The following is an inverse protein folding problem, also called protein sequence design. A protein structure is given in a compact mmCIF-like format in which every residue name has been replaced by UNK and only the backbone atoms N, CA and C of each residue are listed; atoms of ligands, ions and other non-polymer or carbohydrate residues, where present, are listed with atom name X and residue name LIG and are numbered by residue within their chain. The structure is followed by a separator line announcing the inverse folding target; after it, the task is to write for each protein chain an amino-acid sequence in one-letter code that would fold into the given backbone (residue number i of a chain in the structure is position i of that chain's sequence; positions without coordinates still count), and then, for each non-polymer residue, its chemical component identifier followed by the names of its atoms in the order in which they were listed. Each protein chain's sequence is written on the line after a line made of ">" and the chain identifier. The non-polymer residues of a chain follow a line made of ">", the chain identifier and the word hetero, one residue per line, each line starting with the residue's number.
data_IF_995975352753
#
_entry.id   IF_995975352753
#
_cell.length_a   1.000
_cell.length_b   1.000
_cell.length_c   1.000
_cell.angle_alpha   90.00
_cell.angle_beta   90.00
_cell.angle_gamma   90.00
#
_symmetry.space_group_name_H-M   'P 1'
#
loop_
_entity.id
_entity.type
_entity.pdbx_description
1 polymer ?
#
# COMPACT_ATOMS: atom_id res chain seq x y z
N UNK A 1 11.94 -10.34 -19.06
CA UNK A 1 10.81 -9.79 -18.85
C UNK A 1 10.12 -10.05 -17.82
N UNK A 2 9.79 -8.91 -16.92
CA UNK A 2 9.55 -8.82 -15.42
C UNK A 2 7.83 -8.61 -15.59
N UNK A 3 7.27 -10.04 -15.95
CA UNK A 3 6.06 -10.07 -15.98
C UNK A 3 5.56 -11.15 -14.52
N UNK A 4 4.08 -10.57 -13.78
CA UNK A 4 3.67 -12.22 -12.92
C UNK A 4 3.16 -13.06 -13.89
N UNK A 5 3.53 -13.84 -13.44
CA UNK A 5 2.73 -15.62 -14.37
C UNK A 5 1.07 -15.37 -14.93
N UNK A 6 -0.20 -14.68 -13.89
CA UNK A 6 -0.93 -14.16 -14.62
C UNK A 6 -1.21 -13.34 -15.94
N UNK A 7 -0.51 -12.23 -15.51
CA UNK A 7 0.21 -11.50 -16.55
C UNK A 7 -0.18 -12.00 -18.18
N UNK A 8 0.91 -13.50 -17.83
CA UNK A 8 1.61 -13.68 -18.79
C UNK A 8 0.46 -14.73 -19.35
N UNK A 9 -0.17 -15.63 -18.69
CA UNK A 9 -1.00 -16.32 -19.15
C UNK A 9 -2.46 -15.43 -19.67
N UNK A 10 -2.23 -14.57 -19.40
CA UNK A 10 -3.75 -13.34 -19.34
C UNK A 10 -2.81 -12.96 -21.38
N UNK A 11 -1.72 -12.51 -21.71
CA UNK A 11 -1.23 -12.18 -22.84
C UNK A 11 -1.09 -13.51 -23.94
N UNK A 12 -1.04 -14.73 -23.29
CA UNK A 12 -0.77 -15.92 -24.04
C UNK A 12 -2.58 -16.15 -24.37
N UNK A 13 -3.53 -15.89 -23.40
CA UNK A 13 -4.80 -15.96 -24.30
C UNK A 13 -5.32 -15.06 -25.42
N UNK A 14 -5.18 -13.86 -25.19
CA UNK A 14 -4.88 -13.03 -26.01
C UNK A 14 -4.45 -13.17 -27.73
N UNK A 15 -3.17 -13.93 -27.51
CA UNK A 15 -2.09 -14.56 -28.43
C UNK A 15 -2.86 -15.69 -29.51
N UNK A 16 -3.58 -16.25 -28.66
CA UNK A 16 -4.22 -17.53 -28.79
C UNK A 16 -5.02 -17.18 -29.96
N UNK A 17 -5.90 -16.42 -29.34
CA UNK A 17 -7.10 -15.77 -30.10
C UNK A 17 -6.40 -15.14 -31.77
N UNK A 18 -5.68 -14.39 -31.63
CA UNK A 18 -4.74 -14.03 -32.64
C UNK A 18 -4.14 -14.86 -33.53
N UNK A 19 -3.88 -16.18 -32.97
CA UNK A 19 -3.53 -17.02 -33.91
C UNK A 19 -2.05 -17.47 -33.71
N UNK A 20 -1.43 -16.96 -32.67
CA UNK A 20 0.09 -16.55 -32.83
C UNK A 20 0.47 -17.97 -31.81
N UNK A 21 0.06 -17.96 -30.81
CA UNK A 21 0.06 -19.38 -29.77
C UNK A 21 -0.98 -20.05 -30.01
N UNK A 22 -0.59 -21.16 -29.50
CA UNK A 22 -1.57 -22.21 -29.28
C UNK A 22 -1.42 -23.25 -28.14
N UNK A 23 -2.89 -22.73 -27.13
CA UNK A 23 -2.57 -24.28 -25.76
C UNK A 23 -2.51 -25.67 -26.10
N UNK A 24 -1.38 -26.26 -25.43
CA UNK A 24 -0.98 -27.66 -25.56
C UNK A 24 -1.15 -27.75 -23.80
N UNK A 25 -0.92 -29.12 -23.61
CA UNK A 25 -0.89 -30.11 -22.50
C UNK A 25 0.25 -29.77 -22.01
N UNK A 26 0.34 -28.97 -20.55
CA UNK A 26 1.54 -28.40 -20.20
C UNK A 26 1.93 -26.90 -20.40
N UNK A 27 1.61 -26.39 -21.49
CA UNK A 27 1.56 -24.88 -21.63
C UNK A 27 0.88 -24.09 -22.81
N UNK A 28 1.95 -23.65 -23.23
CA UNK A 28 1.92 -22.64 -24.43
C UNK A 28 2.91 -22.96 -25.70
N UNK A 29 2.71 -23.25 -27.05
CA UNK A 29 3.42 -23.47 -28.04
C UNK A 29 2.79 -22.42 -28.79
N UNK A 30 4.13 -21.85 -30.06
CA UNK A 30 4.56 -20.90 -31.20
C UNK A 30 3.60 -21.60 -32.46
N UNK A 31 3.09 -21.02 -32.80
CA UNK A 31 1.87 -21.91 -34.31
C UNK A 31 2.92 -21.21 -35.44
N UNK A 32 4.13 -20.69 -35.58
CA UNK A 32 5.07 -20.50 -36.53
C UNK A 32 4.88 -19.23 -37.22
N UNK A 33 2.88 -18.74 -37.22
CA UNK A 33 2.28 -17.80 -38.05
C UNK A 33 3.11 -16.50 -37.86
N UNK A 34 3.00 -15.66 -39.57
CA UNK A 34 3.36 -14.45 -39.03
C UNK A 34 1.76 -13.45 -37.95
N UNK A 35 2.84 -13.33 -36.86
CA UNK A 35 1.89 -12.32 -35.98
C UNK A 35 2.58 -10.51 -36.08
N UNK A 36 1.34 -9.74 -36.27
CA UNK A 36 1.63 -8.26 -36.11
C UNK A 36 0.58 -7.59 -34.85
N UNK A 37 1.17 -6.92 -34.26
CA UNK A 37 0.31 -6.17 -33.58
C UNK A 37 -0.70 -4.99 -34.26
N UNK A 38 -2.07 -5.79 -34.41
CA UNK A 38 -2.97 -5.39 -34.49
C UNK A 38 -3.72 -4.03 -34.03
N UNK A 39 -2.72 -2.61 -34.33
CA UNK A 39 -3.22 -1.17 -33.70
C UNK A 39 -4.55 -0.83 -33.92
N UNK A 40 -5.06 -1.15 -35.20
CA UNK A 40 -6.03 -0.63 -35.58
C UNK A 40 -7.52 -1.21 -34.29
N UNK A 41 -7.47 -2.89 -33.94
CA UNK A 41 -8.11 -3.34 -33.09
C UNK A 41 -8.00 -2.58 -31.97
N UNK A 42 -6.76 -2.31 -31.10
CA UNK A 42 -6.29 -2.09 -29.68
C UNK A 42 -6.98 -0.90 -29.66
N UNK A 43 -6.64 0.14 -30.68
CA UNK A 43 -7.30 1.47 -30.81
C UNK A 43 -8.88 1.43 -30.48
N UNK A 44 -9.16 1.29 -31.58
CA UNK A 44 -10.66 0.95 -31.15
C UNK A 44 -11.37 0.38 -30.20
N UNK A 45 -10.66 -0.25 -29.32
CA UNK A 45 -10.72 -1.46 -27.98
C UNK A 45 -10.76 0.09 -27.26
N UNK A 46 -9.77 1.00 -26.66
CA UNK A 46 -9.47 2.34 -26.17
C UNK A 46 -10.38 2.96 -26.54
N UNK A 47 -11.03 3.63 -27.65
CA UNK A 47 -11.93 4.12 -28.49
C UNK A 47 -12.79 3.85 -27.30
N UNK A 48 -13.53 2.73 -27.79
CA UNK A 48 -15.12 2.33 -27.01
C UNK A 48 -14.98 2.02 -25.81
N UNK A 49 -13.48 2.09 -24.62
CA UNK A 49 -13.69 1.82 -23.36
C UNK A 49 -14.16 3.31 -22.48
N UNK A 50 -13.58 4.40 -23.35
CA UNK A 50 -13.45 5.57 -23.14
C UNK A 50 -15.18 6.17 -23.52
N UNK A 51 -15.50 5.80 -24.28
CA UNK A 51 -17.02 6.22 -25.15
C UNK A 51 -17.69 5.46 -23.37
N UNK A 52 -17.59 4.10 -23.21
CA UNK A 52 -18.07 3.68 -21.98
C UNK A 52 -18.44 4.28 -20.88
N UNK A 53 -17.22 5.24 -20.70
CA UNK A 53 -16.80 5.49 -18.96
C UNK A 53 -17.77 7.59 -19.72
N UNK A 54 -17.76 8.00 -20.65
CA UNK A 54 -18.59 9.23 -20.99
C UNK A 54 -20.03 8.87 -20.65
N UNK A 55 -20.25 7.49 -21.34
CA UNK A 55 -21.80 6.98 -20.65
C UNK A 55 -22.20 7.39 -19.59
N UNK A 56 -21.21 6.54 -18.31
CA UNK A 56 -21.74 6.90 -17.13
C UNK A 56 -21.76 7.75 -16.67
N UNK A 57 -20.54 8.91 -17.02
CA UNK A 57 -20.88 10.58 -16.60
C UNK A 57 -22.26 11.03 -17.00
N UNK A 58 -22.28 10.76 -18.14
CA UNK A 58 -23.83 11.03 -18.89
C UNK A 58 -24.96 10.59 -18.57
N UNK A 59 -24.88 9.37 -17.75
CA UNK A 59 -26.16 8.47 -16.67
C UNK A 59 -26.21 9.59 -15.10
N UNK A 60 -25.23 9.79 -14.85
CA UNK A 60 -24.92 10.87 -13.58
C UNK A 60 -25.48 11.87 -13.93
N UNK A 61 -25.41 12.48 -15.02
CA UNK A 61 -25.53 14.08 -15.32
C UNK A 61 -26.88 14.42 -15.94
N UNK A 62 -27.76 12.93 -16.13
CA UNK A 62 -28.92 12.96 -16.75
C UNK A 62 -30.31 13.13 -16.16
N UNK A 63 -31.08 14.75 -16.41
CA UNK A 63 -32.29 14.66 -15.90
C UNK A 63 -33.50 13.82 -16.82
N UNK A 64 -33.63 13.13 -17.65
CA UNK A 64 -33.83 12.14 -18.48
C UNK A 64 -34.29 10.97 -17.47
N UNK A 65 -35.39 10.19 -17.68
CA UNK A 65 -35.40 9.53 -16.64
C UNK A 65 -34.48 7.90 -17.07
N UNK A 66 -33.83 7.78 -15.93
CA UNK A 66 -32.53 6.63 -16.03
C UNK A 66 -32.83 5.02 -16.42
N UNK A 67 -34.01 4.73 -16.12
CA UNK A 67 -33.82 3.33 -16.73
C UNK A 67 -33.87 3.65 -18.16
N UNK A 68 -35.00 4.35 -18.86
CA UNK A 68 -34.66 4.79 -19.72
C UNK A 68 -33.61 5.20 -20.77
N UNK A 69 -32.56 5.94 -20.41
CA UNK A 69 -31.03 6.44 -20.41
C UNK A 69 -30.37 4.74 -20.48
N UNK A 70 -30.68 4.07 -19.28
CA UNK A 70 -29.90 1.87 -19.39
C UNK A 70 -30.36 1.26 -20.63
N UNK A 71 -31.57 1.21 -21.23
CA UNK A 71 -32.35 0.67 -22.01
C UNK A 71 -31.98 1.07 -23.53
N UNK A 72 -31.80 2.34 -23.53
CA UNK A 72 -31.04 2.94 -24.60
C UNK A 72 -29.52 2.52 -25.07
N UNK A 73 -29.41 2.37 -24.00
CA UNK A 73 -27.75 2.03 -24.25
C UNK A 73 -27.47 0.63 -24.68
N UNK A 74 -28.66 -0.17 -23.88
CA UNK A 74 -28.61 -1.88 -24.54
C UNK A 74 -29.28 -2.29 -25.45
N UNK A 75 -29.65 -0.77 -26.25
CA UNK A 75 -30.27 -1.25 -27.88
C UNK A 75 -31.10 -2.02 -27.48
N UNK A 76 -32.70 -1.70 -26.72
CA UNK A 76 -33.85 -2.31 -26.32
C UNK A 76 -34.54 -1.45 -27.54
N UNK A 77 -35.04 -2.07 -28.40
CA UNK A 77 -35.91 -1.71 -29.53
C UNK A 77 -37.95 -1.55 -28.88
N UNK A 78 -38.01 -1.96 -27.63
CA UNK A 78 -39.09 -1.54 -26.92
C UNK A 78 -39.43 -0.14 -26.50
N UNK A 79 -38.55 0.48 -26.28
CA UNK A 79 -38.48 2.48 -25.45
C UNK A 79 -39.44 2.78 -26.50
N UNK A 80 -41.23 3.06 -26.00
CA UNK A 80 -41.72 3.85 -26.49
C UNK A 80 -41.57 5.37 -26.08
N UNK A 81 -41.89 6.01 -27.10
CA UNK A 81 -42.17 7.83 -26.94
C UNK A 81 -41.92 8.32 -25.66
N UNK A 82 -41.41 9.28 -25.20
CA UNK A 82 -42.01 9.94 -23.85
C UNK A 82 -41.77 8.57 -23.09
N UNK A 83 -41.44 7.51 -22.79
CA UNK A 83 -41.89 6.68 -22.07
C UNK A 83 -40.77 7.00 -20.69
N UNK A 84 -41.39 7.00 -18.87
CA UNK A 84 -40.99 7.03 -18.20
C UNK A 84 -41.17 5.75 -16.99
N UNK A 85 -40.09 5.45 -16.05
CA UNK A 85 -40.03 4.16 -15.33
C UNK A 85 -41.17 4.49 -14.34
N UNK A 86 -41.04 6.09 -13.82
CA UNK A 86 -42.36 6.33 -12.61
C UNK A 86 -41.32 6.08 -11.05
N UNK A 87 -40.36 5.36 -11.35
CA UNK A 87 -39.92 5.39 -9.86
C UNK A 87 -38.19 5.14 -9.88
N UNK A 88 -37.69 6.13 -10.42
CA UNK A 88 -36.41 6.59 -10.63
C UNK A 88 -36.43 7.89 -9.88
N UNK A 89 -35.11 8.41 -9.55
CA UNK A 89 -35.63 10.06 -8.86
C UNK A 89 -35.87 10.90 -9.55
N UNK A 90 -35.36 11.03 -11.16
CA UNK A 90 -35.66 11.73 -12.24
C UNK A 90 -37.12 11.31 -12.29
N UNK A 91 -38.11 10.82 -12.24
CA UNK A 91 -39.18 10.76 -12.59
C UNK A 91 -40.14 10.56 -11.24
N UNK A 92 -39.69 10.41 -10.09
CA UNK A 92 -40.39 10.67 -8.90
C UNK A 92 -39.75 11.79 -8.21
N UNK A 93 -39.03 12.70 -8.63
CA UNK A 93 -38.16 13.45 -7.39
C UNK A 93 -38.00 13.00 -6.20
N UNK A 94 -38.28 12.06 -6.15
CA UNK A 94 -37.47 11.56 -4.61
C UNK A 94 -35.28 11.19 -5.16
N UNK A 95 -35.14 12.83 -4.56
CA UNK A 95 -33.22 12.40 -4.92
C UNK A 95 -32.76 12.10 -3.03
N UNK A 96 -32.18 11.18 -3.13
CA UNK A 96 -31.54 11.08 -2.16
C UNK A 96 -31.30 12.01 -0.95
N UNK A 97 -31.34 12.07 0.10
CA UNK A 97 -30.49 12.84 1.24
C UNK A 97 -28.60 13.50 0.92
N UNK A 98 -28.73 14.70 0.42
CA UNK A 98 -27.55 14.77 0.36
C UNK A 98 -26.62 15.31 1.79
N UNK A 99 -27.82 15.94 2.93
CA UNK A 99 -26.95 16.32 3.42
C UNK A 99 -26.51 15.28 4.81
N UNK A 100 -25.48 15.10 5.05
CA UNK A 100 -24.73 14.71 5.89
C UNK A 100 -25.12 14.70 7.55
N UNK A 101 -24.78 14.40 8.29
CA UNK A 101 -25.33 14.16 9.87
C UNK A 101 -24.22 14.65 10.08
N UNK A 102 -24.65 16.58 10.80
CA UNK A 102 -23.18 16.76 11.43
C UNK A 102 -22.26 16.21 12.36
N UNK A 103 -23.22 15.07 13.01
CA UNK A 103 -22.57 14.59 14.02
C UNK A 103 -21.64 13.23 13.81
N UNK A 104 -22.58 12.57 12.70
CA UNK A 104 -21.47 11.55 11.34
C UNK A 104 -20.62 12.30 11.20
N UNK A 105 -20.70 13.17 10.34
CA UNK A 105 -19.88 13.64 9.87
C UNK A 105 -18.33 14.23 10.58
N UNK A 106 -18.77 14.66 12.06
CA UNK A 106 -17.64 14.79 13.13
C UNK A 106 -17.29 13.44 13.47
N UNK A 107 -17.72 12.79 13.59
CA UNK A 107 -17.25 11.18 13.93
C UNK A 107 -16.62 10.80 12.90
N UNK A 108 -16.61 10.52 11.49
CA UNK A 108 -16.19 10.23 10.48
C UNK A 108 -14.59 11.49 10.54
N UNK A 109 -14.83 12.81 10.82
CA UNK A 109 -13.61 13.55 10.56
C UNK A 109 -13.24 13.26 11.61
N UNK A 110 -13.28 12.91 12.67
CA UNK A 110 -12.38 12.67 14.03
C UNK A 110 -11.63 11.64 13.86
N UNK A 111 -12.24 9.82 13.02
CA UNK A 111 -11.67 9.12 12.83
C UNK A 111 -10.44 9.20 11.71
N UNK A 112 -11.25 10.00 10.55
CA UNK A 112 -9.61 10.43 9.16
C UNK A 112 -8.55 10.65 9.87
N UNK A 113 -8.78 11.71 11.01
CA UNK A 113 -7.82 12.58 11.87
C UNK A 113 -7.05 11.65 12.63
N UNK A 114 -7.57 10.11 13.06
CA UNK A 114 -6.80 9.42 14.30
C UNK A 114 -5.72 9.49 13.66
N UNK A 115 -4.14 9.22 14.86
CA UNK A 115 -3.23 9.47 14.71
C UNK A 115 -2.88 7.84 13.97
N UNK A 116 -2.01 8.20 13.09
CA UNK A 116 -1.45 6.72 12.17
C UNK A 116 -2.27 6.22 12.04
N UNK A 117 -2.09 4.80 10.92
CA UNK A 117 -2.49 3.41 10.35
C UNK A 117 -2.03 2.43 10.90
N UNK A 118 -2.99 1.12 11.26
CA UNK A 118 -2.09 -0.61 11.51
C UNK A 118 -1.19 -1.01 10.18
N UNK A 119 -0.54 -1.46 10.85
CA UNK A 119 0.56 -2.10 9.56
C UNK A 119 -0.11 -3.68 9.76
N UNK A 120 -0.06 -4.25 8.16
CA UNK A 120 -0.54 -5.47 8.17
C UNK A 120 0.40 -6.53 9.07
N UNK A 121 0.22 -6.97 10.37
CA UNK A 121 1.34 -7.99 10.85
C UNK A 121 1.55 -9.28 10.23
N UNK A 122 2.73 -9.96 9.67
CA UNK A 122 3.25 -11.22 9.39
C UNK A 122 2.90 -12.25 10.56
N UNK A 123 1.96 -13.33 10.52
CA UNK A 123 1.84 -14.20 11.12
C UNK A 123 2.17 -15.58 11.24
N UNK A 124 3.23 -15.73 9.92
CA UNK A 124 3.50 -16.91 9.72
C UNK A 124 4.86 -16.49 8.06
N UNK A 125 5.73 -17.43 8.48
CA UNK A 125 6.68 -17.03 7.34
C UNK A 125 6.17 -17.89 5.82
N UNK A 126 6.49 -17.49 4.99
CA UNK A 126 5.74 -17.92 3.51
C UNK A 126 6.30 -19.49 3.06
N UNK A 127 5.43 -20.20 2.71
CA UNK A 127 5.87 -21.70 2.54
C UNK A 127 6.67 -21.38 0.98
N UNK A 128 7.75 -22.32 1.33
CA UNK A 128 8.86 -22.29 0.37
C UNK A 128 10.12 -20.99 0.68
N UNK A 129 10.04 -20.41 1.86
CA UNK A 129 11.26 -19.84 2.05
C UNK A 129 11.90 -21.02 2.93
N UNK A 130 12.90 -20.24 3.69
CA UNK A 130 14.15 -20.98 4.15
C UNK A 130 13.77 -20.80 5.93
N UNK A 131 12.83 -19.61 6.08
CA UNK A 131 12.29 -19.50 7.22
C UNK A 131 11.18 -20.28 7.90
N UNK A 132 10.67 -20.47 8.58
CA UNK A 132 9.42 -21.76 8.91
C UNK A 132 8.96 -21.68 10.21
N UNK A 133 7.68 -21.90 10.23
CA UNK A 133 6.38 -21.80 11.32
C UNK A 133 5.95 -20.53 11.79
N UNK A 134 5.67 -20.02 13.08
CA UNK A 134 5.25 -18.60 13.51
C UNK A 134 6.48 -17.58 13.75
N UNK A 135 6.04 -16.36 13.09
CA UNK A 135 7.52 -15.35 13.62
C UNK A 135 6.94 -14.80 14.91
N UNK A 136 7.85 -14.96 15.80
CA UNK A 136 8.20 -14.57 16.76
C UNK A 136 8.83 -12.86 17.24
N UNK A 137 8.43 -12.20 18.67
CA UNK A 137 9.07 -11.27 18.99
C UNK A 137 8.58 -10.19 18.08
N UNK A 138 7.79 -9.99 17.31
CA UNK A 138 6.99 -9.21 16.02
C UNK A 138 6.12 -8.85 16.58
N UNK A 139 5.38 -7.99 16.89
CA UNK A 139 4.19 -7.35 17.81
C UNK A 139 3.29 -6.02 16.24
N UNK A 140 1.95 -5.94 16.60
CA UNK A 140 1.12 -5.27 15.65
C UNK A 140 1.93 -3.70 15.80
N UNK A 141 2.24 -3.64 14.71
CA UNK A 141 2.91 -1.87 14.14
C UNK A 141 2.08 -1.19 13.50
N UNK A 142 2.58 0.61 13.82
CA UNK A 142 1.43 1.30 13.23
C UNK A 142 2.69 2.47 12.03
N UNK A 143 1.60 2.80 11.14
CA UNK A 143 2.27 4.27 10.30
C UNK A 143 1.79 5.33 10.56
N UNK A 144 2.33 6.42 9.86
CA UNK A 144 1.73 7.62 10.07
C UNK A 144 0.56 7.52 8.81
N UNK A 145 0.29 6.94 7.97
CA UNK A 145 -0.70 6.74 7.20
C UNK A 145 -0.84 5.98 5.95
N UNK A 146 -1.63 5.42 5.04
CA UNK A 146 -1.42 4.90 3.95
C UNK A 146 -1.40 5.85 2.40
N UNK A 147 -0.11 5.63 1.85
CA UNK A 147 -0.21 6.40 0.47
C UNK A 147 -1.38 6.51 -0.61
N UNK A 148 -2.13 5.82 -0.06
CA UNK A 148 -3.42 5.75 -1.29
C UNK A 148 -4.65 6.90 0.24
N UNK A 149 -3.98 7.21 1.08
CA UNK A 149 -5.23 7.95 1.42
C UNK A 149 -4.86 9.51 1.00
N UNK A 150 -6.60 9.26 0.53
CA UNK A 150 -6.63 10.83 0.30
C UNK A 150 -6.43 12.19 0.63
N UNK A 151 -6.06 12.05 2.37
CA UNK A 151 -5.77 13.69 3.07
C UNK A 151 -4.42 13.23 3.35
N UNK A 152 -3.98 12.01 3.42
CA UNK A 152 -2.36 11.92 3.90
C UNK A 152 -1.67 11.76 3.34
N UNK A 153 -2.07 10.39 2.12
CA UNK A 153 -1.02 9.80 0.79
C UNK A 153 0.12 10.69 0.06
N UNK A 154 -0.74 11.93 -0.40
CA UNK A 154 -0.15 12.96 -0.94
C UNK A 154 1.23 13.28 -0.17
N UNK A 155 0.90 14.08 0.78
CA UNK A 155 2.53 14.79 1.80
C UNK A 155 3.04 13.50 1.86
N UNK A 156 2.79 12.30 2.24
CA UNK A 156 3.58 11.29 2.83
C UNK A 156 4.15 10.58 0.98
N UNK A 157 3.62 10.40 0.24
CA UNK A 157 4.29 10.35 -1.61
C UNK A 157 5.29 11.13 -1.41
N UNK A 158 5.47 12.82 -1.46
CA UNK A 158 6.18 13.84 -1.51
C UNK A 158 7.28 13.71 -0.70
N UNK A 159 7.03 12.95 0.59
CA UNK A 159 8.52 12.98 1.72
C UNK A 159 8.94 11.74 1.63
N UNK A 160 8.41 10.44 1.00
CA UNK A 160 9.17 9.41 0.66
C UNK A 160 9.73 9.35 -0.88
N UNK A 161 9.34 10.80 -1.59
CA UNK A 161 10.11 10.90 -3.07
C UNK A 161 11.22 12.04 -2.86
N UNK A 162 11.12 12.70 -1.77
CA UNK A 162 12.39 13.97 -1.69
C UNK A 162 13.31 13.35 -0.73
N UNK A 163 13.07 12.74 0.12
CA UNK A 163 14.27 11.98 1.03
C UNK A 163 14.61 12.98 1.75
N UNK A 164 14.22 13.93 2.00
CA UNK A 164 15.19 15.44 2.24
C UNK A 164 15.00 15.72 3.60
N UNK A 165 13.50 15.18 4.36
CA UNK A 165 12.95 15.66 5.62
C UNK A 165 14.53 15.13 6.57
N UNK A 166 14.10 16.25 7.65
CA UNK A 166 15.24 16.08 8.29
C UNK A 166 14.99 16.81 9.81
N UNK A 167 14.48 16.09 11.00
CA UNK A 167 14.01 16.72 12.08
C UNK A 167 13.93 17.50 12.73
N UNK A 168 13.49 18.39 13.16
CA UNK A 168 13.69 20.06 13.90
C UNK A 168 14.11 19.52 15.35
N UNK A 169 15.04 20.84 15.69
CA UNK A 169 15.30 20.36 17.18
C UNK A 169 14.16 20.41 18.25
N UNK A 170 13.21 21.52 17.83
CA UNK A 170 11.80 21.44 18.32
C UNK A 170 10.70 20.59 17.82
N UNK A 171 10.45 19.78 18.25
CA UNK A 171 9.70 19.06 17.61
C UNK A 171 8.02 19.30 17.45
N UNK A 172 7.90 19.85 18.47
CA UNK A 172 6.82 20.51 18.26
C UNK A 172 6.20 21.67 17.07
N UNK A 173 7.67 22.47 16.53
CA UNK A 173 7.29 22.87 15.43
C UNK A 173 7.75 22.45 13.87
N UNK A 174 7.87 20.69 14.10
CA UNK A 174 7.67 19.69 13.53
C UNK A 174 6.85 19.05 12.79
N UNK A 175 6.21 19.16 11.88
CA UNK A 175 5.03 18.79 11.68
C UNK A 175 5.16 16.77 11.40
N UNK A 176 5.71 16.76 11.14
CA UNK A 176 6.31 14.81 11.30
C UNK A 176 6.62 14.68 12.53
N UNK A 177 7.35 14.71 13.12
CA UNK A 177 7.83 14.76 14.45
C UNK A 177 6.35 14.72 15.33
N UNK A 178 5.51 15.78 15.59
CA UNK A 178 4.29 15.78 16.07
C UNK A 178 3.49 14.90 15.72
N UNK A 179 3.09 14.78 14.51
CA UNK A 179 2.68 13.28 13.52
C UNK A 179 3.34 11.75 14.49
N UNK A 180 4.49 11.41 14.57
CA UNK A 180 4.62 10.08 15.09
C UNK A 180 4.30 10.36 16.67
N UNK A 181 4.57 11.61 17.25
CA UNK A 181 4.36 11.61 18.62
C UNK A 181 2.82 11.70 18.63
N UNK A 182 1.88 11.55 18.19
CA UNK A 182 0.91 11.67 18.25
C UNK A 182 0.54 9.78 18.23
N UNK A 183 0.95 9.08 17.14
CA UNK A 183 0.74 7.89 16.89
C UNK A 183 1.34 7.22 18.29
N UNK A 184 2.23 7.82 18.51
CA UNK A 184 2.97 6.80 19.89
C UNK A 184 2.16 6.81 20.60
N UNK A 185 1.47 8.27 21.54
CA UNK A 185 0.49 8.68 22.28
C UNK A 185 -0.69 7.72 22.20
N UNK A 186 -1.71 7.32 20.73
CA UNK A 186 -2.53 6.74 20.67
C UNK A 186 -2.23 5.13 20.54
N UNK A 187 -0.69 4.63 20.86
CA UNK A 187 -0.28 3.65 20.44
C UNK A 187 -0.86 2.90 22.02
N UNK A 188 -2.02 1.89 21.94
CA UNK A 188 -2.70 1.17 23.32
C UNK A 188 -1.20 0.06 23.32
N UNK A 189 0.02 0.10 23.78
CA UNK A 189 0.77 -0.99 24.35
C UNK A 189 0.74 -1.73 25.32
N UNK A 190 1.06 -2.95 25.42
CA UNK A 190 1.52 -3.68 26.83
C UNK A 190 2.48 -3.17 27.70
N UNK A 191 3.86 -3.00 27.09
CA UNK A 191 5.09 -2.38 27.51
C UNK A 191 5.80 -1.51 26.62
N UNK A 192 5.92 0.00 26.99
CA UNK A 192 6.41 0.88 26.33
C UNK A 192 7.32 0.79 25.96
N UNK A 193 8.16 0.99 24.70
CA UNK A 193 9.22 0.67 24.13
C UNK A 193 10.23 1.38 24.66
N UNK A 194 11.63 0.68 25.22
CA UNK A 194 12.95 1.50 25.88
C UNK A 194 14.03 1.74 24.76
N UNK A 195 14.09 1.13 23.79
CA UNK A 195 15.01 1.48 22.41
C UNK A 195 14.19 1.96 21.10
N UNK A 196 14.68 2.90 20.47
CA UNK A 196 14.43 3.20 19.17
C UNK A 196 15.70 2.82 18.08
N UNK A 197 15.52 1.90 17.20
CA UNK A 197 16.20 2.04 15.97
C UNK A 197 15.73 2.32 14.54
N UNK A 198 16.56 2.55 13.65
CA UNK A 198 16.22 2.51 12.50
C UNK A 198 16.23 1.64 11.61
N UNK A 199 15.66 1.37 10.33
CA UNK A 199 16.06 0.65 9.55
C UNK A 199 15.97 0.88 8.32
N UNK A 200 17.48 0.59 7.95
CA UNK A 200 17.82 1.21 6.87
C UNK A 200 17.81 0.84 5.34
N UNK A 201 18.12 1.58 4.54
CA UNK A 201 17.50 1.68 3.17
C UNK A 201 18.72 1.33 1.87
N UNK A 202 18.46 0.35 1.00
CA UNK A 202 19.74 0.61 -0.50
C UNK A 202 19.79 2.37 -0.45
N UNK A 203 18.41 2.83 -0.29
CA UNK A 203 18.79 4.57 -1.04
C UNK A 203 19.71 5.33 0.39
N UNK A 204 20.72 6.32 0.12
CA UNK A 204 21.15 6.54 1.27
C UNK A 204 20.35 7.33 1.64
N UNK A 205 19.73 8.19 1.05
CA UNK A 205 19.22 9.74 1.37
C UNK A 205 17.71 9.28 2.38
N UNK A 206 17.01 8.37 2.25
CA UNK A 206 15.98 7.39 2.94
C UNK A 206 16.68 6.70 3.88
N UNK A 207 17.69 6.04 3.96
CA UNK A 207 18.51 5.96 5.30
C UNK A 207 19.23 6.60 5.85
N UNK A 208 18.84 8.15 5.84
CA UNK A 208 19.75 8.95 6.68
C UNK A 208 18.13 9.81 7.20
N UNK A 209 17.27 10.10 6.34
CA UNK A 209 15.89 10.15 6.87
C UNK A 209 15.71 9.42 8.05
N UNK A 210 15.61 8.09 7.73
CA UNK A 210 14.94 7.32 9.04
C UNK A 210 15.52 7.33 9.77
N UNK A 211 16.87 7.36 10.02
CA UNK A 211 18.44 6.96 11.02
C UNK A 211 17.93 8.73 11.55
N UNK A 212 18.03 9.70 11.09
CA UNK A 212 17.89 10.68 11.94
C UNK A 212 16.27 11.12 12.77
N UNK A 213 15.63 10.73 12.00
CA UNK A 213 13.94 10.52 12.65
C UNK A 213 13.87 9.47 13.62
N UNK A 214 14.47 8.80 13.67
CA UNK A 214 14.52 7.60 14.81
C UNK A 214 15.58 8.01 16.26
N UNK A 215 16.44 8.69 15.96
CA UNK A 215 17.33 9.42 16.63
C UNK A 215 16.69 10.52 17.58
N UNK A 216 15.82 11.44 16.92
CA UNK A 216 15.08 12.45 17.45
C UNK A 216 13.68 12.31 17.99
N UNK A 217 12.70 10.71 17.69
CA UNK A 217 11.90 9.77 18.59
C UNK A 217 12.38 9.33 19.67
N UNK A 218 13.84 8.65 19.80
CA UNK A 218 14.32 8.29 20.64
C UNK A 218 14.39 9.58 21.90
N UNK A 219 15.17 10.63 21.31
CA UNK A 219 15.48 12.31 22.51
C UNK A 219 14.01 12.55 22.68
N UNK A 220 12.73 12.87 22.40
CA UNK A 220 11.83 12.94 22.49
C UNK A 220 10.77 12.43 23.25
N UNK A 221 10.75 10.56 23.33
CA UNK A 221 10.42 9.81 23.71
C UNK A 221 10.95 9.83 24.91
N UNK A 222 12.35 10.23 25.79
CA UNK A 222 13.41 9.65 26.29
C UNK A 222 13.11 7.79 26.26
N UNK A 223 13.74 7.56 25.01
CA UNK A 223 14.23 6.16 24.83
C UNK A 223 15.60 6.26 24.48
N UNK A 224 16.24 4.91 24.37
CA UNK A 224 17.24 5.10 23.95
C UNK A 224 17.48 4.55 22.07
N UNK A 225 18.68 5.39 21.53
CA UNK A 225 18.46 5.29 19.92
C UNK A 225 19.76 4.04 20.01
N UNK A 226 19.13 3.21 19.62
CA UNK A 226 19.94 1.91 19.57
C UNK A 226 20.78 1.91 18.57
N UNK A 227 20.74 2.63 17.23
CA UNK A 227 21.56 2.77 15.95
C UNK A 227 20.56 2.79 14.25
N UNK A 228 21.82 1.78 13.89
CA UNK A 228 20.83 1.44 12.59
C UNK A 228 20.86 -0.01 12.29
N UNK A 229 19.67 -0.86 11.55
CA UNK A 229 19.65 -1.82 11.04
C UNK A 229 20.78 -1.52 9.28
N UNK A 230 21.71 -1.60 9.08
CA UNK A 230 22.26 -1.67 7.88
C UNK A 230 21.33 -2.48 6.75
N UNK A 231 21.11 -2.13 5.95
CA UNK A 231 20.50 -2.41 4.54
C UNK A 231 21.90 -2.64 3.33
N UNK A 232 21.67 -3.83 2.66
CA UNK A 232 22.31 -3.58 1.05
C UNK A 232 22.65 -2.67 0.30
N UNK A 233 23.22 -3.00 -0.45
CA UNK A 233 23.00 -1.20 -0.90
C UNK A 233 22.54 -1.48 -2.41
N UNK A 234 21.65 -2.64 -2.53
CA UNK A 234 20.39 -2.55 -3.99
C UNK A 234 19.44 -3.30 -3.30
N UNK A 235 18.45 -2.85 -3.86
CA UNK A 235 16.88 -3.31 -3.56
C UNK A 235 16.38 -4.89 -3.57
N UNK A 236 16.39 -5.30 -2.65
CA UNK A 236 15.74 -7.02 -2.64
C UNK A 236 14.44 -6.71 -3.81
N UNK A 237 14.77 -6.97 -4.96
CA UNK A 237 13.52 -7.18 -6.10
C UNK A 237 13.22 -9.06 -5.90
N UNK A 238 11.96 -9.28 -5.97
CA UNK A 238 11.39 -10.85 -5.77
C UNK A 238 10.16 -11.38 -6.29
N UNK A 239 10.09 -11.85 -6.98
CA UNK A 239 8.57 -12.46 -7.76
C UNK A 239 7.45 -12.97 -6.83
N UNK A 240 8.00 -12.96 -5.71
CA UNK A 240 6.85 -13.40 -4.50
C UNK A 240 7.60 -13.79 -3.38
N UNK A 241 6.64 -13.94 -2.24
CA UNK A 241 7.09 -13.28 -0.97
C UNK A 241 8.17 -14.62 0.09
N UNK A 242 8.08 -15.76 -0.51
CA UNK A 242 8.92 -16.66 -0.60
C UNK A 242 10.42 -16.36 -1.03
N UNK A 243 10.84 -15.75 -2.02
CA UNK A 243 12.07 -15.41 -2.38
C UNK A 243 12.61 -14.43 -2.03
N UNK A 244 11.39 -13.62 -1.49
CA UNK A 244 11.85 -11.86 -1.04
C UNK A 244 12.23 -12.10 0.30
N UNK A 245 11.97 -13.39 0.99
CA UNK A 245 12.29 -13.34 2.51
C UNK A 245 13.68 -14.01 2.55
N UNK A 246 13.94 -14.80 1.72
CA UNK A 246 14.87 -15.62 1.17
C UNK A 246 16.59 -14.82 0.94
N UNK A 247 15.74 -13.73 -0.04
CA UNK A 247 17.00 -12.89 -0.30
C UNK A 247 17.13 -11.94 0.80
N UNK A 248 16.04 -11.92 1.56
CA UNK A 248 16.38 -10.49 3.03
C UNK A 248 17.12 -11.47 4.12
N UNK A 249 17.46 -12.39 3.88
CA UNK A 249 17.93 -13.37 5.22
C UNK A 249 19.16 -13.01 5.45
N UNK A 250 20.30 -12.51 4.73
CA UNK A 250 21.60 -12.29 4.79
C UNK A 250 21.56 -10.56 4.06
N UNK A 251 20.43 -10.07 3.97
CA UNK A 251 20.50 -8.63 3.53
C UNK A 251 20.68 -7.42 4.96
N UNK A 252 20.59 -7.68 5.99
CA UNK A 252 20.97 -6.70 6.76
C UNK A 252 21.85 -6.98 7.85
N UNK A 253 22.47 -5.83 8.13
CA UNK A 253 23.69 -5.93 9.37
C UNK A 253 23.21 -5.33 10.55
N UNK A 254 23.18 -6.44 11.04
CA UNK A 254 22.54 -5.90 12.92
C UNK A 254 24.24 -5.03 13.83
N UNK A 255 25.33 -5.03 13.00
CA UNK A 255 26.44 -5.45 14.14
C UNK A 255 26.91 -3.67 14.88
N UNK A 256 25.76 -3.20 14.49
CA UNK A 256 26.14 -1.31 15.23
C UNK A 256 25.07 -1.14 16.30
N UNK A 257 24.40 -2.41 16.46
CA UNK A 257 22.66 -2.22 17.19
C UNK A 257 23.19 -2.19 18.71
N UNK A 258 22.74 -1.06 19.69
CA UNK A 258 23.02 -1.26 21.28
C UNK A 258 21.35 -0.95 21.52
N UNK A 259 21.14 -2.38 21.92
CA UNK A 259 19.49 -3.12 21.95
C UNK A 259 19.69 -3.26 23.89
N UNK A 260 19.12 -2.55 24.54
CA UNK A 260 18.71 -2.15 25.82
C UNK A 260 17.65 -3.57 26.00
N UNK A 261 17.01 -3.51 27.68
CA UNK A 261 16.11 -4.51 28.19
C UNK A 261 15.03 -3.61 27.51
N UNK A 262 14.06 -4.67 27.42
CA UNK A 262 12.55 -4.12 26.93
C UNK A 262 12.23 -3.86 25.50
N UNK A 263 11.39 -3.41 25.05
CA UNK A 263 10.46 -3.44 23.67
C UNK A 263 11.32 -2.88 22.39
N UNK A 264 11.53 -2.74 21.39
CA UNK A 264 12.53 -2.13 20.35
C UNK A 264 11.53 -1.78 19.51
N UNK A 265 11.42 -0.16 19.38
CA UNK A 265 10.54 0.89 18.57
C UNK A 265 11.47 0.52 16.66
N UNK A 266 11.06 0.03 16.03
CA UNK A 266 11.85 -0.23 14.61
C UNK A 266 10.77 0.91 13.75
N UNK A 267 11.63 1.73 13.31
CA UNK A 267 11.15 2.83 12.84
C UNK A 267 11.81 2.39 11.12
N UNK A 268 10.87 2.45 10.33
CA UNK A 268 11.08 2.25 8.84
C UNK A 268 10.29 3.32 8.17
N UNK A 269 11.32 3.25 6.80
CA UNK A 269 10.71 4.47 5.83
C UNK A 269 9.01 4.10 5.36
N UNK A 270 9.31 3.14 4.83
CA UNK A 270 8.00 2.47 3.71
C UNK A 270 8.17 1.47 3.60
N UNK A 271 6.38 0.98 3.96
CA UNK A 271 6.42 -0.16 3.99
C UNK A 271 5.11 -0.95 2.75
N UNK A 272 5.85 -1.43 2.13
CA UNK A 272 4.80 -2.21 0.86
C UNK A 272 4.43 -3.83 1.13
N UNK A 273 4.94 -4.79 1.05
CA UNK A 273 4.61 -6.19 1.27
C UNK A 273 4.79 -6.17 2.49
N UNK A 274 5.92 -5.43 3.51
CA UNK A 274 6.37 -5.80 5.36
C UNK A 274 6.55 -7.10 5.21
N UNK A 275 7.28 -7.44 4.25
CA UNK A 275 8.66 -8.65 4.93
C UNK A 275 9.67 -7.84 5.04
N UNK A 276 10.30 -6.83 4.63
CA UNK A 276 11.26 -6.39 4.77
C UNK A 276 11.88 -5.48 6.56
N UNK A 277 10.49 -5.58 6.67
CA UNK A 277 10.42 -4.71 8.39
C UNK A 277 9.89 -5.60 9.05
N UNK A 278 9.51 -7.52 8.79
CA UNK A 278 9.17 -8.43 9.38
C UNK A 278 10.42 -9.12 10.08
N UNK A 279 11.04 -9.60 8.65
CA UNK A 279 12.78 -9.88 8.58
C UNK A 279 13.73 -9.54 9.59
N UNK A 280 13.77 -8.08 9.87
CA UNK A 280 14.66 -6.78 10.51
C UNK A 280 14.04 -6.85 11.93
N UNK A 281 12.61 -6.62 12.20
CA UNK A 281 11.67 -7.02 13.78
C UNK A 281 12.24 -8.59 14.30
N UNK A 282 12.54 -9.28 13.42
CA UNK A 282 12.09 -11.25 13.81
C UNK A 282 13.79 -11.14 14.34
N UNK A 283 14.64 -10.62 13.47
CA UNK A 283 16.11 -11.12 13.84
C UNK A 283 16.48 -10.35 14.84
N UNK A 284 16.20 -9.14 15.34
CA UNK A 284 16.19 -8.19 16.49
C UNK A 284 15.69 -9.11 17.33
N UNK A 285 14.22 -9.31 16.99
CA UNK A 285 13.63 -10.39 18.16
C UNK A 285 14.52 -11.12 18.82
N UNK A 286 14.93 -12.05 17.93
CA UNK A 286 15.82 -13.48 18.36
C UNK A 286 17.22 -13.25 18.80
N UNK A 287 17.79 -11.99 17.93
CA UNK A 287 19.18 -11.88 18.63
C UNK A 287 19.46 -11.28 20.13
N UNK A 288 18.32 -10.18 20.39
CA UNK A 288 18.53 -9.44 21.78
C UNK A 288 17.16 -10.08 23.06
N UNK A 289 16.54 -11.36 22.27
CA UNK A 289 15.66 -11.27 23.30
C UNK A 289 14.34 -10.29 23.63
N UNK A 290 14.37 -9.79 22.94
CA UNK A 290 13.29 -8.37 23.03
C UNK A 290 11.91 -8.20 22.09
N UNK A 291 10.60 -7.79 22.25
CA UNK A 291 9.53 -7.67 21.73
C UNK A 291 10.15 -6.25 20.68
N UNK A 292 9.55 -6.56 19.49
CA UNK A 292 10.13 -5.03 18.37
C UNK A 292 8.79 -4.45 17.72
N UNK A 293 7.89 -3.81 18.06
CA UNK A 293 7.10 -2.51 17.56
C UNK A 293 7.63 -2.10 16.01
N UNK A 294 7.30 -2.61 14.75
CA UNK A 294 7.24 -1.74 13.88
C UNK A 294 6.35 0.17 13.59
N UNK A 295 7.23 1.26 13.37
CA UNK A 295 6.51 2.11 13.34
C UNK A 295 7.20 2.38 11.90
N UNK A 296 5.82 3.04 10.99
CA UNK A 296 6.73 3.11 9.90
C UNK A 296 6.39 5.02 9.31
N UNK A 297 6.91 5.78 8.56
CA UNK A 297 5.86 7.36 7.51
C UNK A 297 5.12 6.73 6.95
N UNK A 298 5.29 5.20 5.87
CA UNK A 298 4.14 4.68 5.30
C UNK A 298 3.72 3.55 5.16
N UNK A 299 2.47 3.63 4.74
CA UNK A 299 2.37 1.92 4.07
C UNK A 299 1.89 2.05 2.59
N UNK A 300 1.54 0.92 1.74
CA UNK A 300 1.18 0.98 0.71
C UNK A 300 -0.24 0.38 0.45
N UNK A 301 -0.35 -0.69 1.77
CA UNK A 301 -1.55 -1.62 1.72
C UNK A 301 -2.87 -0.88 2.79
#
# INVERSE_FOLDING_TARGET
>A
MDLSRTRIDQALKVLDVDGAVQRVKGGWVSTGESWAYDHKRYDGLADAREREQDLMLAYEATDACRMVFLRSELDDPTIGEGERCGRCDNCTGNHLPTDVDPALAERIDARLKAPGVPLSQRKMWPTGSARRDKIKGVLAGKALGRLNDVARGPALAQLLRDNAYRPATNWRDDQWLTRFVAVLADWDWDTRPATVVALGSADPARAEMVASTAEALARVGQMTYGGVVRAGETEVQARNSAFRVNALDRYFDYSGLDVGEGPVLLLAGEVDSGWSVTVAAADIAERFGVEVLPLAFASRA
#
